data_IF_756258503997
#
_entry.id   IF_756258503997
#
_cell.length_a   1.000
_cell.length_b   1.000
_cell.length_c   1.000
_cell.angle_alpha   90.00
_cell.angle_beta   90.00
_cell.angle_gamma   90.00
#
_symmetry.space_group_name_H-M   'P 1'
#
loop_
_entity.id
_entity.type
_entity.pdbx_description
1 polymer ?
#
# COMPACT_ATOMS: atom_id res chain seq x y z
N UNK A 1 -8.76 16.23 -16.36
CA UNK A 1 -8.15 17.63 -18.05
C UNK A 1 -6.56 17.16 -17.85
N UNK A 2 -5.79 16.92 -18.76
CA UNK A 2 -4.79 16.66 -19.35
C UNK A 2 -4.08 18.37 -19.02
N UNK A 3 -3.13 18.55 -18.49
CA UNK A 3 -2.00 19.86 -18.26
C UNK A 3 -1.28 20.09 -19.93
N UNK A 4 -1.68 21.22 -20.05
CA UNK A 4 -1.56 22.16 -21.71
C UNK A 4 0.45 21.67 -21.80
N UNK A 5 0.67 21.69 -22.79
CA UNK A 5 1.77 20.83 -23.77
C UNK A 5 3.18 21.54 -23.12
N UNK A 6 2.87 22.39 -23.05
CA UNK A 6 3.98 23.71 -22.45
C UNK A 6 4.25 23.22 -20.88
N UNK A 7 3.81 22.41 -20.50
CA UNK A 7 4.20 21.99 -18.90
C UNK A 7 4.77 20.86 -19.16
N UNK A 8 4.89 20.32 -19.84
CA UNK A 8 6.08 19.02 -20.17
C UNK A 8 7.29 19.06 -20.20
N UNK A 9 7.75 20.22 -20.56
CA UNK A 9 9.41 20.56 -20.43
C UNK A 9 9.74 21.30 -18.85
N UNK A 10 8.72 21.47 -18.10
CA UNK A 10 8.84 21.78 -16.50
C UNK A 10 8.99 20.56 -15.99
N UNK A 11 7.83 20.08 -16.17
CA UNK A 11 7.61 18.46 -15.37
C UNK A 11 8.45 17.51 -15.35
N UNK A 12 9.06 17.27 -16.70
CA UNK A 12 10.34 16.71 -16.89
C UNK A 12 11.50 17.58 -16.06
N UNK A 13 11.84 18.51 -16.00
CA UNK A 13 13.08 19.40 -15.67
C UNK A 13 12.65 19.56 -14.07
N UNK A 14 11.84 19.54 -13.54
CA UNK A 14 10.86 19.20 -12.24
C UNK A 14 11.41 17.26 -11.81
N UNK A 15 11.14 16.76 -12.26
CA UNK A 15 11.79 15.17 -12.18
C UNK A 15 13.22 15.04 -12.65
N UNK A 16 13.97 16.14 -13.08
CA UNK A 16 15.59 15.38 -13.23
C UNK A 16 15.76 14.72 -14.55
N UNK A 17 14.88 14.19 -15.38
CA UNK A 17 14.90 13.65 -16.00
C UNK A 17 15.18 13.92 -17.60
N UNK A 18 16.24 13.43 -18.44
CA UNK A 18 16.69 14.08 -19.68
C UNK A 18 16.22 13.79 -20.81
N UNK A 19 15.58 14.52 -22.09
CA UNK A 19 14.74 14.64 -22.92
C UNK A 19 14.06 12.84 -23.71
N UNK A 20 16.16 12.23 -24.08
CA UNK A 20 16.41 10.99 -24.12
C UNK A 20 15.59 10.20 -23.29
N UNK A 21 15.75 10.05 -22.22
CA UNK A 21 15.00 9.09 -21.22
C UNK A 21 13.66 9.50 -20.93
N UNK A 22 13.08 10.44 -21.30
CA UNK A 22 11.47 10.59 -21.53
C UNK A 22 10.91 10.08 -22.63
N UNK A 23 11.73 10.29 -23.96
CA UNK A 23 11.57 9.42 -25.14
C UNK A 23 11.49 7.77 -24.95
N UNK A 24 12.55 7.35 -24.24
CA UNK A 24 12.76 5.57 -24.36
C UNK A 24 11.46 5.57 -23.34
N UNK A 25 10.74 6.18 -21.83
CA UNK A 25 9.63 5.59 -21.34
C UNK A 25 8.54 5.67 -22.15
N UNK A 26 8.27 6.62 -22.83
CA UNK A 26 7.17 7.14 -23.84
C UNK A 26 7.33 6.45 -24.92
N UNK A 27 8.27 6.00 -25.53
CA UNK A 27 7.84 5.08 -26.96
C UNK A 27 7.49 6.15 -27.90
N UNK A 28 8.31 6.98 -28.09
CA UNK A 28 8.56 8.28 -29.10
C UNK A 28 9.92 8.59 -29.05
N UNK A 29 10.20 8.95 -30.53
CA UNK A 29 11.30 9.86 -30.64
C UNK A 29 11.89 11.31 -29.43
N UNK A 30 13.26 11.12 -29.67
CA UNK A 30 13.88 12.48 -28.64
C UNK A 30 13.60 13.93 -29.16
N UNK A 31 13.75 13.35 -30.77
CA UNK A 31 12.91 15.27 -31.48
C UNK A 31 11.92 15.07 -30.96
N UNK A 32 10.94 13.59 -31.31
CA UNK A 32 9.42 14.31 -30.82
C UNK A 32 9.55 15.03 -29.53
N UNK A 33 9.92 14.68 -28.38
CA UNK A 33 10.07 14.89 -26.96
C UNK A 33 10.35 16.74 -27.48
N UNK A 34 11.58 17.17 -28.03
CA UNK A 34 12.23 18.60 -27.99
C UNK A 34 11.16 19.32 -29.03
N UNK A 35 10.32 18.70 -29.83
CA UNK A 35 9.48 19.70 -31.18
C UNK A 35 8.33 19.63 -29.98
N UNK A 36 7.78 18.60 -29.11
CA UNK A 36 6.40 19.55 -28.20
C UNK A 36 7.11 20.28 -27.01
N UNK A 37 8.17 19.93 -26.59
CA UNK A 37 8.88 21.23 -25.74
C UNK A 37 9.30 22.31 -25.89
N UNK A 38 9.30 22.30 -27.23
CA UNK A 38 9.45 23.87 -28.20
C UNK A 38 8.21 24.69 -28.70
N UNK A 39 7.29 23.69 -28.57
CA UNK A 39 5.87 24.11 -29.03
C UNK A 39 5.64 24.15 -30.42
N UNK A 40 6.57 23.15 -31.51
CA UNK A 40 7.18 23.20 -32.39
C UNK A 40 5.64 22.24 -33.13
N UNK A 41 5.16 21.14 -32.73
CA UNK A 41 4.52 20.63 -32.67
C UNK A 41 3.33 19.95 -31.63
N UNK A 42 2.26 19.94 -32.06
CA UNK A 42 0.94 19.32 -31.32
C UNK A 42 0.88 17.69 -31.22
N UNK A 43 1.00 17.00 -29.71
CA UNK A 43 0.89 15.67 -29.60
C UNK A 43 -0.51 15.09 -29.82
N UNK A 44 -0.80 14.27 -30.16
CA UNK A 44 -1.80 13.70 -30.66
C UNK A 44 -2.00 13.30 -28.84
N UNK A 45 -3.19 13.16 -28.57
CA UNK A 45 -4.11 12.82 -27.20
C UNK A 45 -3.41 11.40 -26.75
N UNK A 46 -3.45 10.79 -27.49
CA UNK A 46 -2.61 9.44 -27.01
C UNK A 46 -0.95 9.53 -26.40
N UNK A 47 -0.27 10.21 -27.48
CA UNK A 47 0.98 10.68 -27.14
C UNK A 47 1.21 12.05 -25.87
N UNK A 48 -0.05 12.57 -25.63
CA UNK A 48 0.26 13.81 -24.88
C UNK A 48 -0.21 12.65 -23.53
N UNK A 49 -1.11 11.90 -23.25
CA UNK A 49 -1.32 11.16 -22.22
C UNK A 49 0.03 9.64 -21.83
N UNK A 50 0.46 9.15 -22.49
CA UNK A 50 1.71 8.60 -22.19
C UNK A 50 2.47 9.79 -21.82
N UNK A 51 2.83 10.63 -22.37
CA UNK A 51 3.85 11.43 -22.06
C UNK A 51 3.61 12.14 -20.24
N UNK A 52 2.43 12.56 -20.10
CA UNK A 52 2.18 13.36 -18.73
C UNK A 52 1.92 12.02 -18.01
N UNK A 53 1.26 10.61 -18.13
CA UNK A 53 1.28 9.34 -17.44
C UNK A 53 3.11 9.29 -16.83
N UNK A 54 3.65 9.15 -17.88
CA UNK A 54 5.29 9.01 -17.56
C UNK A 54 5.74 10.27 -16.54
N UNK A 55 5.59 11.30 -16.73
CA UNK A 55 5.82 12.25 -15.23
C UNK A 55 5.27 12.29 -13.97
N UNK A 56 4.20 11.76 -14.31
CA UNK A 56 3.73 11.62 -12.67
C UNK A 56 4.29 10.63 -12.29
N UNK A 57 4.07 9.48 -12.79
CA UNK A 57 5.30 8.26 -12.49
C UNK A 57 6.19 9.08 -11.63
N UNK A 58 7.27 9.36 -12.34
CA UNK A 58 8.00 10.30 -12.19
C UNK A 58 8.15 11.02 -10.79
N UNK A 59 7.07 11.75 -11.05
CA UNK A 59 6.78 12.70 -9.76
C UNK A 59 6.59 11.60 -8.82
N UNK A 60 6.32 10.73 -8.52
CA UNK A 60 5.69 9.84 -7.36
C UNK A 60 3.84 10.38 -7.02
N UNK A 61 3.15 10.88 -7.99
CA UNK A 61 2.06 11.50 -8.00
C UNK A 61 0.65 10.11 -8.54
N UNK A 62 1.92 9.55 -9.54
CA UNK A 62 1.24 8.10 -10.47
C UNK A 62 1.77 6.87 -10.30
N UNK A 63 1.07 6.38 -9.71
CA UNK A 63 2.21 4.78 -9.26
C UNK A 63 0.68 4.02 -10.37
N UNK A 64 1.51 2.94 -11.22
CA UNK A 64 0.62 2.14 -12.10
C UNK A 64 -0.15 0.87 -11.15
N UNK A 65 0.09 0.76 -9.43
CA UNK A 65 -0.10 -0.50 -8.61
C UNK A 65 -1.08 0.26 -7.52
N UNK A 66 -1.82 -0.80 -7.09
CA UNK A 66 -2.94 0.45 -6.39
C UNK A 66 -2.49 -0.76 -4.96
N UNK A 67 -3.65 -0.56 -3.24
CA UNK A 67 -3.73 -1.38 -2.51
C UNK A 67 -3.85 -2.49 -3.38
N UNK A 68 -4.87 -2.73 -4.22
CA UNK A 68 -5.53 -4.51 -4.12
C UNK A 68 -4.83 -5.06 -5.35
N UNK A 69 -3.41 -4.50 -5.91
CA UNK A 69 -2.95 -5.45 -6.65
C UNK A 69 -1.72 -5.69 -5.56
N UNK A 70 -1.60 -5.27 -4.05
CA UNK A 70 -0.33 -6.03 -3.62
C UNK A 70 -1.50 -6.88 -1.88
N UNK A 71 -2.89 -6.64 -1.58
CA UNK A 71 -2.95 -7.22 -0.55
C UNK A 71 -3.47 -8.63 -0.53
N UNK A 72 -2.65 -9.52 0.40
CA UNK A 72 -3.21 -10.78 0.43
C UNK A 72 -4.89 -11.11 0.89
N UNK A 73 -5.38 -11.81 0.08
CA UNK A 73 -7.19 -11.65 -0.09
C UNK A 73 -7.35 -12.23 1.28
N UNK A 74 -6.36 -13.78 1.48
CA UNK A 74 -6.78 -14.91 2.18
C UNK A 74 -6.62 -14.59 3.80
N UNK A 75 -6.72 -13.63 4.05
CA UNK A 75 -6.93 -13.22 5.39
C UNK A 75 -7.35 -13.56 6.83
N UNK A 76 -6.30 -14.39 7.62
CA UNK A 76 -6.75 -14.89 9.02
C UNK A 76 -7.14 -13.81 9.73
N UNK A 77 -8.39 -13.97 10.24
CA UNK A 77 -9.06 -13.06 11.38
C UNK A 77 -9.28 -14.14 12.68
N UNK A 78 -9.67 -13.33 13.56
CA UNK A 78 -9.54 -13.25 15.17
C UNK A 78 -11.03 -12.53 15.83
N UNK A 79 -11.74 -13.03 16.61
CA UNK A 79 -12.62 -12.47 17.27
C UNK A 79 -11.83 -11.84 18.72
N UNK A 80 -12.69 -10.44 18.95
CA UNK A 80 -12.15 -10.18 20.71
C UNK A 80 -12.32 -11.36 21.73
N UNK A 81 -13.29 -12.10 21.42
CA UNK A 81 -13.31 -13.20 22.80
C UNK A 81 -12.42 -14.31 22.56
N UNK A 82 -11.70 -14.34 21.44
CA UNK A 82 -11.02 -15.12 21.67
C UNK A 82 -9.31 -15.09 22.26
N UNK A 83 -8.63 -16.22 22.31
CA UNK A 83 -7.33 -16.51 23.50
C UNK A 83 -5.92 -15.84 22.64
N UNK A 84 -4.89 -15.14 23.16
CA UNK A 84 -3.76 -14.99 22.37
C UNK A 84 -2.94 -16.07 22.52
N UNK A 85 -3.53 -17.36 23.14
CA UNK A 85 -2.70 -18.74 22.87
C UNK A 85 -3.23 -18.85 21.33
N UNK A 86 -4.68 -18.60 20.62
CA UNK A 86 -4.92 -19.04 19.52
C UNK A 86 -4.49 -18.33 18.58
N UNK A 87 -4.15 -17.08 18.87
CA UNK A 87 -3.45 -16.32 18.10
C UNK A 87 -1.84 -16.58 17.76
N UNK A 88 -1.56 -16.96 18.44
CA UNK A 88 0.02 -17.57 18.27
C UNK A 88 0.16 -18.65 17.45
N UNK A 89 -0.93 -19.76 18.00
CA UNK A 89 -1.25 -20.73 17.13
C UNK A 89 -1.20 -20.21 15.80
N UNK A 90 -2.57 -19.64 15.06
CA UNK A 90 -2.63 -19.11 14.07
C UNK A 90 -1.53 -18.49 13.32
N UNK A 91 -1.25 -17.42 13.77
CA UNK A 91 0.09 -17.03 13.65
C UNK A 91 1.70 -18.08 13.05
N UNK A 92 1.94 -19.35 13.65
CA UNK A 92 2.75 -20.04 13.11
C UNK A 92 2.02 -21.41 12.67
N UNK A 93 0.61 -21.75 12.05
CA UNK A 93 0.25 -22.51 11.55
C UNK A 93 0.40 -21.48 9.98
N UNK A 94 -0.01 -20.39 9.94
CA UNK A 94 -0.27 -19.61 8.62
C UNK A 94 1.25 -18.51 8.59
N UNK A 95 1.97 -18.96 8.72
CA UNK A 95 3.37 -18.29 9.26
C UNK A 95 3.10 -16.43 8.77
N UNK A 96 2.36 -15.99 9.67
CA UNK A 96 2.17 -14.80 9.92
C UNK A 96 1.82 -14.06 10.98
N UNK A 97 2.69 -12.64 10.78
CA UNK A 97 2.93 -11.71 12.40
C UNK A 97 2.26 -10.93 12.56
N UNK A 98 0.84 -10.76 11.79
CA UNK A 98 0.06 -10.03 12.47
C UNK A 98 -1.80 -10.63 12.18
N UNK A 99 -2.85 -10.54 12.96
CA UNK A 99 -4.14 -11.20 12.35
C UNK A 99 -5.04 -9.68 12.81
N UNK A 100 -5.79 -9.18 12.07
CA UNK A 100 -6.80 -8.45 12.53
C UNK A 100 -7.73 -9.14 12.99
N UNK A 101 -8.26 -8.11 14.28
CA UNK A 101 -9.47 -8.75 15.22
C UNK A 101 -10.79 -7.85 14.53
N UNK A 102 -11.46 -8.80 14.46
CA UNK A 102 -12.82 -8.36 13.80
C UNK A 102 -14.41 -8.73 14.56
N UNK A 103 -14.97 -7.87 15.20
CA UNK A 103 -15.89 -8.03 15.85
C UNK A 103 -16.97 -7.98 14.98
N UNK A 104 -18.30 -9.30 15.40
CA UNK A 104 -19.44 -9.93 14.47
C UNK A 104 -18.57 -10.50 12.90
N UNK A 105 -17.45 -10.67 12.64
CA UNK A 105 -16.16 -10.72 11.33
C UNK A 105 -16.46 -9.52 10.63
N UNK A 106 -17.28 -8.51 10.83
CA UNK A 106 -17.41 -7.13 9.45
C UNK A 106 -16.30 -5.96 10.20
N UNK A 107 -16.61 -5.67 11.48
CA UNK A 107 -16.00 -4.98 12.00
C UNK A 107 -15.25 -4.72 12.72
N UNK A 108 -13.92 -4.27 11.92
CA UNK A 108 -12.05 -4.04 12.78
C UNK A 108 -12.08 -3.07 13.71
N UNK A 109 -11.71 -4.15 14.69
CA UNK A 109 -12.08 -3.56 16.43
C UNK A 109 -10.17 -3.26 16.81
N UNK A 110 -9.27 -4.28 16.37
CA UNK A 110 -7.98 -3.82 16.52
C UNK A 110 -7.20 -4.75 16.31
N UNK A 111 -5.77 -5.15 16.15
CA UNK A 111 -4.92 -5.98 15.45
C UNK A 111 -4.05 -6.72 16.74
N UNK A 112 -3.52 -8.13 16.58
CA UNK A 112 -2.57 -8.75 16.91
C UNK A 112 -1.49 -9.09 16.56
N UNK A 113 -0.28 -8.48 16.85
CA UNK A 113 1.06 -8.82 16.44
C UNK A 113 1.80 -9.43 17.28
N UNK A 114 3.10 -9.80 16.81
CA UNK A 114 3.90 -10.68 17.14
C UNK A 114 5.12 -9.79 18.54
N UNK A 115 4.92 -8.79 17.65
CA UNK A 115 5.70 -7.90 18.87
C UNK A 115 4.50 -7.22 20.32
N UNK A 116 3.54 -6.84 19.85
CA UNK A 116 2.39 -7.47 21.30
C UNK A 116 2.34 -8.64 22.08
N UNK A 117 2.38 -9.62 21.13
CA UNK A 117 2.38 -10.92 22.04
C UNK A 117 3.77 -11.16 22.58
N UNK A 118 4.45 -11.03 22.31
CA UNK A 118 6.12 -10.71 23.24
C UNK A 118 6.30 -10.00 24.50
N UNK A 119 5.40 -8.30 24.24
CA UNK A 119 5.51 -7.63 25.15
C UNK A 119 4.62 -7.76 26.03
N UNK A 120 3.45 -8.88 25.73
CA UNK A 120 2.09 -8.72 27.22
C UNK A 120 2.88 -10.21 27.63
N UNK A 121 3.72 -11.06 26.98
CA UNK A 121 4.42 -12.32 27.88
C UNK A 121 5.29 -11.95 28.60
N UNK A 122 6.35 -10.50 28.13
CA UNK A 122 7.36 -9.70 29.05
C UNK A 122 6.46 -9.49 30.47
N UNK A 123 5.33 -8.90 30.54
CA UNK A 123 4.59 -7.99 31.73
C UNK A 123 3.61 -9.09 32.57
N UNK A 124 3.61 -10.40 32.07
CA UNK A 124 2.11 -10.85 32.55
C UNK A 124 2.49 -12.60 32.69
N UNK A 125 3.52 -12.81 31.70
CA UNK A 125 4.02 -14.34 31.49
C UNK A 125 2.92 -15.15 30.80
N UNK A 126 3.62 -16.89 30.79
CA UNK A 126 3.20 -17.74 30.10
C UNK A 126 1.89 -18.28 29.89
N UNK A 127 1.78 -18.17 31.89
CA UNK A 127 0.67 -18.82 32.22
C UNK A 127 -1.14 -18.34 31.81
N UNK A 128 -0.57 -16.75 31.28
CA UNK A 128 -2.10 -15.94 30.88
C UNK A 128 -2.30 -15.96 29.39
N UNK A 129 -1.32 -16.74 28.50
CA UNK A 129 -1.60 -16.56 27.38
C UNK A 129 -2.86 -17.35 26.99
N UNK A 130 -3.19 -18.48 27.75
CA UNK A 130 -4.72 -19.01 27.71
C UNK A 130 -5.63 -18.67 28.48
N UNK A 131 -5.97 -17.69 29.03
CA UNK A 131 -6.39 -17.06 29.76
C UNK A 131 -6.90 -15.30 29.03
N UNK A 132 -5.43 -14.86 28.94
CA UNK A 132 -5.83 -13.82 27.93
C UNK A 132 -6.63 -13.29 27.26
N UNK A 133 -7.78 -12.55 26.74
CA UNK A 133 -8.82 -11.80 25.86
C UNK A 133 -8.09 -11.44 24.42
N UNK A 134 -8.25 -11.33 23.50
CA UNK A 134 -7.68 -10.20 22.37
C UNK A 134 -8.34 -8.74 22.71
N UNK A 135 -9.42 -8.95 22.68
CA UNK A 135 -10.40 -7.49 23.57
C UNK A 135 -9.49 -6.69 24.52
N UNK A 136 -8.85 -7.11 25.27
CA UNK A 136 -7.95 -6.62 26.38
C UNK A 136 -7.07 -6.38 26.03
N UNK A 137 -5.99 -7.09 24.84
CA UNK A 137 -4.70 -6.98 25.13
C UNK A 137 -4.13 -6.73 23.47
N UNK A 138 -5.36 -6.66 22.47
CA UNK A 138 -4.86 -6.19 21.48
C UNK A 138 -4.75 -4.55 20.99
N UNK A 139 -3.43 -4.17 19.63
CA UNK A 139 -3.53 -2.92 20.01
C UNK A 139 -4.86 -2.00 18.80
N UNK A 140 -4.59 -0.89 18.77
CA UNK A 140 -5.62 -0.17 17.85
C UNK A 140 -5.76 -0.67 16.22
N UNK A 141 -7.07 -0.57 16.15
CA UNK A 141 -6.95 -1.20 14.64
C UNK A 141 -6.27 -0.39 13.99
N UNK A 142 -6.09 -0.92 12.81
CA UNK A 142 -5.25 -0.38 11.94
C UNK A 142 -5.51 0.25 10.34
N UNK A 143 -5.13 1.34 9.79
CA UNK A 143 -5.58 1.72 8.74
C UNK A 143 -6.49 1.27 8.03
N UNK A 144 -7.51 1.72 7.31
CA UNK A 144 -8.47 0.97 6.07
C UNK A 144 -8.21 1.64 4.92
N UNK A 145 -7.88 1.39 3.99
CA UNK A 145 -7.44 2.16 2.72
C UNK A 145 -8.60 1.80 1.49
N UNK A 146 -8.79 2.41 1.12
CA UNK A 146 -9.74 1.70 -0.37
C UNK A 146 -8.84 0.91 -1.69
N UNK A 147 -9.16 -0.54 -2.16
CA UNK A 147 -8.69 -0.96 -3.18
C UNK A 147 -7.76 -0.48 -4.18
N UNK A 148 -8.15 1.03 -4.52
CA UNK A 148 -7.88 2.18 -5.48
C UNK A 148 -6.68 3.03 -5.14
N UNK A 149 -6.41 2.21 -3.62
CA UNK A 149 -5.07 3.71 -3.44
C UNK A 149 -3.95 3.41 -3.66
N UNK A 150 -2.99 4.40 -4.42
CA UNK A 150 -2.06 4.35 -4.93
C UNK A 150 -0.93 3.68 -3.74
N UNK A 151 0.15 2.49 -4.29
CA UNK A 151 0.93 2.12 -3.58
C UNK A 151 2.01 2.49 -2.81
N UNK A 152 2.24 3.90 -3.43
CA UNK A 152 3.25 4.50 -2.89
C UNK A 152 2.50 5.56 -1.26
N UNK A 153 0.89 5.37 -1.02
CA UNK A 153 0.53 5.72 -0.05
C UNK A 153 0.89 4.85 0.99
N UNK A 154 0.78 3.95 0.95
CA UNK A 154 1.08 2.67 1.89
C UNK A 154 2.21 2.19 2.82
N UNK A 155 3.24 2.47 2.31
CA UNK A 155 4.66 2.36 2.79
C UNK A 155 4.97 3.51 3.81
N UNK A 156 4.70 4.56 4.36
CA UNK A 156 4.53 5.39 5.28
C UNK A 156 3.50 5.00 6.89
N UNK A 157 1.67 4.27 6.04
CA UNK A 157 1.48 3.61 7.23
C UNK A 157 1.54 2.41 7.64
N UNK A 158 2.17 1.90 6.74
CA UNK A 158 3.02 0.22 6.99
C UNK A 158 3.83 0.50 8.06
N UNK A 159 4.39 1.62 7.83
CA UNK A 159 5.72 1.70 8.96
C UNK A 159 5.38 2.06 10.03
N UNK A 160 4.13 2.95 10.07
CA UNK A 160 3.97 3.22 11.59
C UNK A 160 2.60 1.94 12.31
N UNK A 161 2.18 1.32 11.38
CA UNK A 161 0.98 1.04 12.03
C UNK A 161 1.32 -1.07 11.60
N UNK A 162 2.08 -1.40 11.34
CA UNK A 162 3.02 -2.62 11.13
C UNK A 162 2.30 -3.28 9.61
N UNK A 163 0.28 -2.62 9.81
CA UNK A 163 0.06 -3.53 8.11
C UNK A 163 -1.29 -2.47 8.24
N UNK A 164 -1.72 -2.73 6.80
CA UNK A 164 -2.92 -1.99 6.37
C UNK A 164 -4.30 -2.34 5.88
N UNK A 165 -5.38 -2.70 6.47
CA UNK A 165 -6.23 -2.94 5.88
C UNK A 165 -7.17 -2.90 4.21
N UNK A 166 -7.19 -3.54 3.64
CA UNK A 166 -7.71 -3.01 2.22
C UNK A 166 -9.61 -3.36 2.15
N UNK A 167 -10.09 -2.48 1.71
CA UNK A 167 -11.44 -2.54 1.88
C UNK A 167 -11.89 -2.15 0.21
N UNK A 168 -13.11 -2.95 -0.19
CA UNK A 168 -13.70 -2.67 -1.80
C UNK A 168 -15.36 -2.83 -1.28
N UNK A 169 -15.60 -1.98 -2.15
CA UNK A 169 -17.14 -1.64 -1.75
C UNK A 169 -17.80 -1.94 -0.03
N UNK A 170 -16.90 -0.78 0.53
CA UNK A 170 -17.15 -0.92 2.56
C UNK A 170 -16.98 -2.43 2.86
N UNK A 171 -16.40 -3.57 2.25
CA UNK A 171 -15.99 -4.77 3.13
C UNK A 171 -14.38 -4.67 2.96
N UNK A 172 -14.01 -5.17 3.71
CA UNK A 172 -12.52 -5.46 4.08
C UNK A 172 -12.20 -6.84 2.99
N UNK A 173 -11.22 -6.90 1.96
CA UNK A 173 -10.93 -7.72 1.08
C UNK A 173 -9.59 -8.28 1.31
N UNK A 174 -8.71 -7.97 2.08
CA UNK A 174 -7.54 -7.67 2.21
C UNK A 174 -6.49 -7.41 3.05
N UNK A 175 -5.15 -7.76 3.30
CA UNK A 175 -4.26 -7.02 4.22
C UNK A 175 -3.09 -6.82 3.76
N UNK A 176 -2.31 -5.86 4.04
CA UNK A 176 -0.97 -5.77 3.30
C UNK A 176 -0.06 -4.88 4.66
N UNK A 177 0.86 -6.36 4.45
CA UNK A 177 2.29 -5.64 5.52
C UNK A 177 3.55 -5.30 5.26
N UNK A 178 4.23 -5.13 5.95
CA UNK A 178 5.66 -4.88 5.88
C UNK A 178 6.73 -5.84 4.13
N UNK A 179 6.23 -7.00 4.71
CA UNK A 179 6.90 -8.00 3.81
C UNK A 179 6.24 -7.74 2.14
N UNK A 180 4.72 -7.58 1.97
CA UNK A 180 4.00 -7.14 0.73
C UNK A 180 4.91 -5.85 0.43
N UNK A 181 5.26 -4.66 1.38
CA UNK A 181 6.38 -3.36 0.74
C UNK A 181 7.57 -3.76 -0.23
N UNK A 182 7.61 -4.86 0.07
CA UNK A 182 8.93 -5.44 -0.99
C UNK A 182 8.85 -5.21 -2.42
N UNK A 183 7.79 -6.01 -2.37
CA UNK A 183 7.16 -6.41 -3.66
C UNK A 183 6.71 -5.07 -4.86
N UNK A 184 6.32 -4.13 -3.98
CA UNK A 184 6.20 -2.70 -4.60
C UNK A 184 7.22 -2.06 -4.89
N UNK A 185 8.57 -2.66 -5.05
CA UNK A 185 9.90 -2.09 -5.64
C UNK A 185 10.47 -3.07 -6.98
N UNK A 186 9.60 -4.00 -6.85
CA UNK A 186 10.02 -5.25 -8.23
C UNK A 186 9.81 -4.48 -9.05
#
# INVERSE_FOLDING_TARGET
MLPGVDAVKQMRKKVGVTQKKLADMTGVSTSMINQIESGRTKPSYDTARRIFDSLAMLEGKMYPHTAGDFCSRNMVVLEPSDTLHEAVRKMHEHSISQIPILEDGVKVVGVITEDGIVKHLSDAGEADLKMARLGDTMEPAPPIVDYGTPANALVPLIRYSKCVLVSEKSRIVGIITASDTLKMME
#
